data_IF_152561884751
#
_entry.id   IF_152561884751
#
_cell.length_a   1.000
_cell.length_b   1.000
_cell.length_c   1.000
_cell.angle_alpha   90.00
_cell.angle_beta   90.00
_cell.angle_gamma   90.00
#
_symmetry.space_group_name_H-M   'P 1'
#
loop_
_entity.id
_entity.type
_entity.pdbx_description
1 polymer ?
#
# COMPACT_ATOMS: atom_id res chain seq x y z
N UNK A 1 -6.15 -13.31 -0.40
CA UNK A 1 -7.02 -12.35 -1.49
C UNK A 1 -7.32 -11.21 -0.32
N UNK A 2 -7.21 -10.23 -0.64
CA UNK A 2 -7.52 -8.83 0.25
C UNK A 2 -9.04 -8.20 -0.70
N UNK A 3 -10.02 -7.36 -0.20
CA UNK A 3 -11.08 -7.39 -0.12
C UNK A 3 -11.47 -5.74 0.76
N UNK A 4 -12.66 -5.16 0.06
CA UNK A 4 -12.71 -4.00 0.38
C UNK A 4 -13.46 -4.31 1.49
N UNK A 5 -13.93 -5.42 1.62
CA UNK A 5 -14.42 -5.83 4.10
C UNK A 5 -13.24 -5.93 4.12
N UNK A 6 -12.32 -6.65 3.40
CA UNK A 6 -10.57 -6.43 5.16
C UNK A 6 -10.16 -5.24 4.84
N UNK A 7 -10.19 -4.47 4.36
CA UNK A 7 -9.83 -2.80 4.68
C UNK A 7 -10.21 -2.34 5.66
N UNK A 8 -11.55 -2.59 5.31
CA UNK A 8 -12.59 -2.16 6.55
C UNK A 8 -12.50 -2.68 7.79
N UNK A 9 -12.61 -3.66 7.67
CA UNK A 9 -12.25 -4.40 9.02
C UNK A 9 -10.44 -4.02 9.73
N UNK A 10 -9.96 -3.72 8.77
CA UNK A 10 -8.36 -3.10 9.22
C UNK A 10 -8.64 -1.76 9.80
N UNK A 11 -9.16 -0.96 9.20
CA UNK A 11 -10.04 0.47 9.66
C UNK A 11 -10.37 0.56 11.18
N UNK A 12 -11.66 -0.24 11.33
CA UNK A 12 -12.08 -0.57 12.36
C UNK A 12 -11.43 -1.06 13.48
N UNK A 13 -10.15 -2.27 13.51
CA UNK A 13 -9.29 -1.87 14.33
C UNK A 13 -8.43 -1.20 14.90
N UNK A 14 -7.68 -0.22 14.02
CA UNK A 14 -7.24 0.28 13.92
C UNK A 14 -8.06 1.78 14.86
N UNK A 15 -9.11 2.06 14.43
CA UNK A 15 -10.36 3.35 15.18
C UNK A 15 -9.85 2.79 16.65
N UNK A 16 -10.20 1.20 16.95
CA UNK A 16 -10.25 0.41 18.08
C UNK A 16 -9.28 0.75 19.09
N UNK A 17 -8.00 0.51 18.60
CA UNK A 17 -6.74 1.01 19.33
C UNK A 17 -6.45 2.49 19.67
N UNK A 18 -6.93 3.32 18.53
CA UNK A 18 -6.42 4.49 18.58
C UNK A 18 -7.53 5.37 19.40
N UNK A 19 -8.76 4.72 19.95
CA UNK A 19 -9.55 5.20 20.91
C UNK A 19 -9.53 5.23 22.48
N UNK A 20 -8.69 4.20 22.51
CA UNK A 20 -7.90 3.81 23.52
C UNK A 20 -6.51 4.94 24.16
N UNK A 21 -6.11 5.83 23.05
CA UNK A 21 -4.64 6.30 23.17
C UNK A 21 -4.89 7.75 22.64
N UNK A 22 -5.93 8.31 22.63
CA UNK A 22 -6.26 10.14 22.52
C UNK A 22 -5.06 11.12 21.88
N UNK A 23 -4.32 10.35 20.66
CA UNK A 23 -3.50 11.09 19.60
C UNK A 23 -4.41 11.88 18.73
N UNK A 24 -5.27 11.03 17.54
CA UNK A 24 -6.22 11.01 16.60
C UNK A 24 -7.00 10.16 16.06
N UNK A 25 -7.98 10.77 15.39
CA UNK A 25 -8.61 9.44 15.31
C UNK A 25 -7.64 9.18 13.74
N UNK A 26 -7.68 7.59 13.46
CA UNK A 26 -7.34 7.00 12.38
C UNK A 26 -8.38 7.54 10.96
N UNK A 27 -8.05 7.94 9.57
CA UNK A 27 -8.85 8.54 8.80
C UNK A 27 -8.57 7.29 7.90
N UNK A 28 -9.44 6.42 6.91
CA UNK A 28 -9.26 5.71 5.67
C UNK A 28 -8.59 6.36 4.69
N UNK A 29 -7.78 5.54 4.00
CA UNK A 29 -7.02 5.92 2.80
C UNK A 29 -7.93 6.41 1.77
N UNK A 30 -9.01 5.55 1.34
CA UNK A 30 -9.77 5.42 0.55
C UNK A 30 -11.50 6.01 0.72
N UNK A 31 -12.13 7.49 0.72
CA UNK A 31 -13.29 7.89 0.83
C UNK A 31 -13.91 8.05 -0.34
N UNK A 32 -15.16 7.38 -0.62
CA UNK A 32 -15.99 7.26 -2.09
C UNK A 32 -15.14 6.81 -3.10
N UNK A 33 -14.45 5.84 -3.01
CA UNK A 33 -13.74 5.03 -4.15
C UNK A 33 -12.54 5.64 -4.37
N UNK A 34 -11.78 7.15 -4.00
CA UNK A 34 -10.72 7.70 -4.43
C UNK A 34 -10.32 8.17 -3.56
N UNK A 35 -9.12 7.97 -3.49
CA UNK A 35 -7.68 7.93 -2.70
C UNK A 35 -7.46 9.40 -1.36
N UNK A 36 -7.70 9.23 -0.24
CA UNK A 36 -7.67 10.70 0.45
C UNK A 36 -6.29 10.82 0.69
N UNK A 37 -5.53 11.81 0.56
CA UNK A 37 -4.35 12.32 1.04
C UNK A 37 -4.61 12.44 2.46
N UNK A 38 -5.15 12.78 3.16
CA UNK A 38 -5.83 13.18 4.66
C UNK A 38 -5.94 11.78 5.13
N UNK A 39 -5.71 10.73 5.16
CA UNK A 39 -5.64 9.43 5.62
C UNK A 39 -4.70 9.03 6.71
N UNK A 40 -4.91 10.36 7.48
CA UNK A 40 -4.05 10.01 8.93
C UNK A 40 -4.36 8.83 9.43
N UNK A 41 -2.95 7.68 9.88
CA UNK A 41 -3.24 6.25 10.74
C UNK A 41 -4.46 5.30 10.32
N UNK A 42 -4.66 5.75 9.07
CA UNK A 42 -5.60 4.73 8.52
C UNK A 42 -5.98 3.21 8.71
N UNK A 43 -4.89 3.02 8.82
CA UNK A 43 -4.98 1.48 8.56
C UNK A 43 -5.14 0.74 8.04
N UNK A 44 -5.54 1.24 6.93
CA UNK A 44 -5.92 0.12 5.23
C UNK A 44 -4.68 0.91 4.24
N UNK A 45 -4.09 1.25 5.09
CA UNK A 45 -2.14 1.86 4.14
C UNK A 45 -1.32 0.41 3.92
N UNK A 46 -1.95 -0.69 3.54
CA UNK A 46 -1.48 -2.20 3.64
C UNK A 46 0.02 -2.00 3.16
N UNK A 47 0.19 -1.52 1.69
CA UNK A 47 1.03 -1.02 1.17
C UNK A 47 2.76 -0.77 1.79
N UNK A 48 2.10 -0.23 2.44
CA UNK A 48 4.02 0.62 3.12
C UNK A 48 4.16 -0.69 4.12
N UNK A 49 3.42 -1.57 4.67
CA UNK A 49 4.62 -2.80 5.00
C UNK A 49 5.34 -3.58 4.04
N UNK A 50 4.91 -3.75 2.62
CA UNK A 50 5.17 -4.47 1.67
C UNK A 50 6.99 -3.36 1.49
N UNK A 51 6.29 -2.20 1.39
CA UNK A 51 7.67 -1.12 1.07
C UNK A 51 8.70 -1.18 1.86
N UNK A 52 8.40 -1.33 3.14
CA UNK A 52 8.86 -1.10 4.33
C UNK A 52 9.96 -2.85 4.40
N UNK A 53 9.34 -3.59 4.47
CA UNK A 53 10.04 -5.02 3.62
C UNK A 53 10.72 -4.82 1.95
N UNK A 54 10.92 -4.52 1.55
CA UNK A 54 11.44 -4.13 0.77
C UNK A 54 12.72 -2.98 0.74
N UNK A 55 12.92 -2.17 1.45
CA UNK A 55 13.73 -1.50 2.04
C UNK A 55 14.56 -1.60 3.16
N UNK A 56 14.08 -2.48 3.87
CA UNK A 56 14.72 -3.69 5.06
C UNK A 56 15.34 -4.92 3.87
N UNK A 57 15.07 -4.61 2.64
CA UNK A 57 15.63 -5.94 1.99
C UNK A 57 15.57 -7.58 2.20
N UNK A 58 14.11 -7.51 3.28
CA UNK A 58 13.76 -8.57 3.40
C UNK A 58 13.19 -9.14 2.48
N UNK A 59 12.67 -8.84 1.18
CA UNK A 59 11.87 -9.38 0.23
C UNK A 59 12.54 -8.81 -1.05
N UNK A 60 12.36 -9.52 -2.68
CA UNK A 60 13.08 -9.12 -3.55
C UNK A 60 12.39 -7.81 -4.38
N UNK A 61 13.29 -7.04 -4.85
CA UNK A 61 12.80 -5.99 -5.81
C UNK A 61 11.77 -6.45 -6.98
N UNK A 62 12.52 -7.47 -7.30
CA UNK A 62 12.01 -8.00 -8.76
C UNK A 62 11.45 -9.63 -8.71
N UNK A 63 10.14 -9.54 -9.50
CA UNK A 63 9.59 -10.47 -9.48
C UNK A 63 8.95 -11.51 -10.77
N UNK A 64 9.18 -12.21 -11.21
CA UNK A 64 8.72 -12.90 -12.69
C UNK A 64 7.18 -13.81 -12.00
N UNK A 65 6.05 -13.14 -12.71
CA UNK A 65 4.99 -14.46 -12.30
C UNK A 65 4.54 -14.65 -13.86
N UNK A 66 3.91 -15.94 -13.78
CA UNK A 66 3.61 -16.35 -15.14
C UNK A 66 2.79 -15.46 -15.86
N UNK A 67 2.10 -14.23 -15.37
CA UNK A 67 1.40 -13.39 -16.29
C UNK A 67 2.06 -12.08 -16.32
N UNK A 68 2.75 -11.41 -15.80
CA UNK A 68 3.65 -10.46 -15.87
C UNK A 68 4.52 -10.30 -15.34
N UNK A 69 5.59 -9.15 -15.31
CA UNK A 69 6.62 -9.08 -14.36
C UNK A 69 6.37 -7.71 -13.61
N UNK A 70 6.78 -7.93 -12.63
CA UNK A 70 6.53 -6.96 -11.33
C UNK A 70 7.88 -6.33 -10.89
N UNK A 71 8.39 -4.95 -11.14
CA UNK A 71 9.40 -4.19 -10.50
C UNK A 71 9.08 -3.02 -9.69
N UNK A 72 9.54 -3.22 -8.34
CA UNK A 72 9.21 -2.33 -7.26
C UNK A 72 10.91 -1.36 -7.18
N UNK A 73 10.51 0.12 -6.77
CA UNK A 73 11.88 0.53 -6.54
C UNK A 73 11.34 1.47 -5.02
N UNK A 74 11.87 1.39 -3.99
CA UNK A 74 11.66 2.76 -2.90
C UNK A 74 12.82 3.60 -2.89
N UNK A 75 12.74 4.86 -3.08
CA UNK A 75 14.03 5.90 -2.84
C UNK A 75 13.13 6.55 -1.77
N UNK A 76 14.56 7.02 -0.96
CA UNK A 76 14.28 8.20 0.03
C UNK A 76 15.55 9.27 -0.59
N UNK A 77 14.66 10.36 -0.95
CA UNK A 77 14.75 11.79 -0.87
C UNK A 77 14.89 12.91 0.30
N UNK A 78 15.62 13.05 0.83
CA UNK A 78 15.58 13.80 2.30
C UNK A 78 14.59 12.84 3.60
N UNK A 79 13.70 13.80 3.38
CA UNK A 79 12.87 13.07 4.84
C UNK A 79 11.15 12.48 3.95
N UNK A 80 11.23 12.36 2.28
CA UNK A 80 10.55 12.29 1.39
C UNK A 80 11.02 10.43 1.46
N UNK A 81 9.54 9.49 0.95
CA UNK A 81 9.96 8.81 0.22
C UNK A 81 8.84 8.30 -0.46
N UNK A 82 9.38 7.82 -1.96
CA UNK A 82 8.76 7.56 -2.87
C UNK A 82 8.86 6.10 -3.43
N UNK A 83 7.86 5.60 -3.82
CA UNK A 83 7.71 4.00 -3.66
C UNK A 83 7.17 3.76 -5.62
N UNK A 84 7.71 3.11 -5.91
CA UNK A 84 7.15 3.25 -7.65
C UNK A 84 7.17 1.33 -7.79
N UNK A 85 6.09 1.10 -8.48
CA UNK A 85 5.86 -0.73 -9.23
C UNK A 85 5.42 0.05 -10.25
N UNK A 86 6.05 -1.11 -10.95
CA UNK A 86 6.17 -1.40 -12.71
C UNK A 86 5.73 -2.83 -12.72
N UNK A 87 4.73 -2.88 -13.22
CA UNK A 87 3.75 -4.19 -13.68
C UNK A 87 3.66 -4.07 -15.28
N UNK A 88 4.33 -4.74 -15.67
CA UNK A 88 4.73 -4.95 -17.29
C UNK A 88 3.95 -6.51 -17.82
N UNK A 89 2.88 -6.52 -18.14
CA UNK A 89 2.29 -7.44 -18.99
C UNK A 89 2.42 -7.66 -20.42
N UNK A 90 3.09 -8.61 -20.51
CA UNK A 90 3.44 -9.35 -21.97
C UNK A 90 2.96 -8.80 -23.11
N UNK A 91 2.80 -7.93 -24.20
CA UNK A 91 2.23 -7.93 -25.04
C UNK A 91 0.58 -7.18 -24.54
N UNK A 92 0.57 -7.06 -23.68
CA UNK A 92 -0.84 -5.83 -23.41
C UNK A 92 -0.59 -4.75 -23.04
N UNK A 93 0.55 -4.07 -21.94
CA UNK A 93 0.13 -3.22 -21.30
C UNK A 93 1.72 -2.87 -20.15
N UNK A 94 2.05 -1.51 -19.98
CA UNK A 94 3.09 -1.35 -18.43
C UNK A 94 1.45 -0.46 -18.04
N UNK A 95 1.70 -0.99 -16.15
CA UNK A 95 1.08 -0.46 -15.42
C UNK A 95 1.88 0.14 -14.54
N UNK A 96 1.93 1.18 -13.83
CA UNK A 96 2.51 2.34 -13.17
C UNK A 96 1.91 2.43 -12.15
N UNK A 97 2.26 2.46 -10.70
CA UNK A 97 2.09 3.06 -9.60
C UNK A 97 3.11 3.60 -8.92
N UNK A 98 2.69 4.54 -8.16
CA UNK A 98 3.21 5.42 -7.82
C UNK A 98 2.74 5.94 -6.50
N UNK A 99 3.86 5.96 -4.98
CA UNK A 99 2.96 6.09 -3.62
C UNK A 99 4.21 6.68 -3.48
N UNK A 100 3.58 8.03 -2.45
CA UNK A 100 4.67 9.08 -1.36
C UNK A 100 4.19 9.16 -0.50
N UNK A 101 5.02 8.89 0.90
CA UNK A 101 5.20 9.15 2.29
C UNK A 101 6.40 10.28 2.63
N UNK A 102 5.71 11.16 3.85
CA UNK A 102 6.85 11.83 4.21
C UNK A 102 6.98 11.40 5.72
N UNK A 103 8.40 10.80 6.21
CA UNK A 103 9.09 10.24 7.41
C UNK A 103 8.65 8.96 7.31
N UNK A 104 8.16 8.82 9.28
CA UNK A 104 7.08 7.86 9.67
C UNK A 104 5.66 8.73 10.08
N UNK A 105 5.79 9.47 9.83
CA UNK A 105 3.61 10.43 9.99
C UNK A 105 2.62 9.50 9.56
N UNK A 106 2.23 8.20 9.08
CA UNK A 106 1.89 7.08 9.17
C UNK A 106 0.41 6.99 8.13
N UNK A 107 0.90 7.80 7.34
CA UNK A 107 0.15 8.37 6.18
C UNK A 107 1.11 8.33 4.71
N UNK A 108 0.13 7.44 3.96
CA UNK A 108 0.80 7.52 2.13
C UNK A 108 0.15 8.74 1.98
N UNK A 109 0.69 10.06 1.38
CA UNK A 109 0.30 11.20 1.09
C UNK A 109 -0.16 11.31 -0.58
N UNK A 110 0.43 10.89 -1.06
CA UNK A 110 0.09 10.60 -3.03
C UNK A 110 -0.22 8.64 -3.09
N UNK A 111 -1.41 8.56 -3.85
CA UNK A 111 -0.98 6.83 -4.30
C UNK A 111 -2.00 7.53 -5.96
N UNK A 112 -0.74 7.08 -7.09
CA UNK A 112 -1.21 7.20 -8.14
C UNK A 112 -0.75 6.56 -9.30
N UNK A 113 -1.99 5.91 -9.89
CA UNK A 113 -2.08 4.39 -11.26
C UNK A 113 -1.99 5.11 -12.44
N UNK A 114 -1.20 4.63 -13.43
CA UNK A 114 -0.77 5.24 -14.69
C UNK A 114 -1.22 6.77 -14.90
N UNK A 115 -0.26 7.87 -13.95
CA UNK A 115 -0.60 9.02 -13.75
C UNK A 115 -1.84 9.56 -13.47
N UNK A 116 -2.64 9.07 -12.78
CA UNK A 116 -4.32 9.32 -11.98
C UNK A 116 -4.24 9.12 -10.57
N UNK A 117 -4.70 10.03 -9.88
CA UNK A 117 -5.24 9.21 -8.89
C UNK A 117 -5.98 7.93 -8.26
N UNK A 118 -5.27 6.70 -7.87
CA UNK A 118 -5.64 5.36 -7.65
C UNK A 118 -7.22 5.19 -7.16
N UNK A 119 -7.86 4.36 -7.18
CA UNK A 119 -8.96 4.07 -7.00
C UNK A 119 -8.93 3.14 -6.14
N UNK A 120 -10.09 2.37 -4.92
CA UNK A 120 -9.76 1.49 -3.70
C UNK A 120 -9.96 0.48 -4.30
N UNK A 121 -10.44 -0.37 -5.65
CA UNK A 121 -10.54 -0.92 -6.08
C UNK A 121 -9.15 -1.23 -7.39
N UNK A 122 -8.53 -0.61 -7.94
CA UNK A 122 -7.22 -0.39 -8.09
C UNK A 122 -6.00 -0.69 -7.28
N UNK A 123 -6.23 -0.37 -5.70
CA UNK A 123 -5.20 -0.17 -4.66
C UNK A 123 -5.34 -2.38 -4.21
N UNK A 124 -6.78 -2.32 -4.51
CA UNK A 124 -6.87 -3.89 -4.11
C UNK A 124 -6.37 -4.96 -5.08
N UNK A 125 -6.92 -4.24 -6.42
CA UNK A 125 -6.09 -5.57 -7.58
C UNK A 125 -4.75 -5.45 -7.46
N UNK A 126 -3.95 -4.41 -7.16
CA UNK A 126 -2.62 -4.31 -6.28
C UNK A 126 -1.72 -5.12 -5.36
N UNK A 127 -2.52 -4.97 -4.66
CA UNK A 127 -2.67 -5.88 -3.25
C UNK A 127 -2.95 -7.55 -3.23
N UNK A 128 -3.74 -7.46 -4.11
CA UNK A 128 -3.45 -9.13 -4.67
C UNK A 128 -2.54 -9.53 -5.70
N UNK A 129 -2.21 -8.61 -6.21
CA UNK A 129 -1.49 -9.19 -7.54
C UNK A 129 0.38 -9.14 -6.52
N UNK A 130 0.09 -8.33 -5.90
CA UNK A 130 1.58 -8.63 -4.59
C UNK A 130 1.23 -9.85 -3.69
N UNK A 131 -0.29 -10.69 -3.70
CA UNK A 131 0.20 -11.48 -2.73
C UNK A 131 0.73 -12.65 -3.83
N UNK A 132 0.50 -12.69 -5.10
CA UNK A 132 0.89 -13.75 -5.85
C UNK A 132 2.21 -13.37 -6.24
N UNK A 133 2.88 -13.08 -5.61
CA UNK A 133 4.34 -12.90 -5.55
C UNK A 133 4.62 -13.41 -4.45
N UNK A 134 4.12 -14.37 -3.47
CA UNK A 134 4.57 -15.08 -1.90
C UNK A 134 4.39 -13.84 -0.95
N UNK A 135 4.03 -12.92 -1.05
CA UNK A 135 4.18 -11.67 0.11
C UNK A 135 2.54 -12.13 1.00
N UNK A 136 2.80 -12.43 1.90
CA UNK A 136 1.23 -12.34 3.05
C UNK A 136 1.41 -11.21 3.91
N UNK A 137 0.14 -10.09 3.00
CA UNK A 137 -0.27 -9.20 4.00
C UNK A 137 -0.67 -9.32 5.39
N UNK A 138 -1.58 -10.36 5.45
CA UNK A 138 -2.43 -10.76 6.63
C UNK A 138 -1.49 -11.15 7.68
N UNK A 139 -0.48 -12.14 7.65
CA UNK A 139 0.65 -12.01 8.21
C UNK A 139 1.63 -10.94 8.77
N UNK A 140 2.15 -10.43 8.17
CA UNK A 140 2.61 -8.89 7.82
C UNK A 140 1.67 -8.03 9.27
N UNK A 141 0.17 -7.89 9.22
CA UNK A 141 0.20 -7.35 10.32
C UNK A 141 -0.32 -7.77 11.57
N UNK A 142 0.07 -9.11 12.10
CA UNK A 142 -0.18 -9.37 12.71
C UNK A 142 1.09 -9.20 13.58
N UNK A 143 2.57 -8.85 13.38
CA UNK A 143 3.56 -8.02 14.05
C UNK A 143 3.33 -6.83 14.67
N UNK A 144 2.47 -6.39 14.05
CA UNK A 144 1.84 -5.00 14.31
C UNK A 144 0.67 -4.56 15.47
N UNK A 145 -0.23 -5.65 15.29
CA UNK A 145 -1.26 -5.74 16.34
C UNK A 145 -0.70 -6.07 17.73
#
# INVERSE_FOLDING_TARGET
>A
MISKSFLEKQHKKMLEKYSKNSYSTPIRMFKNNLFNEKNWCGGDDLIRFFFNDIEEGTINKCYILDTCKFICNVDRVEDDAIATIVVDIPFEKIDTYLFKWYKNRGCTELAIFNGKSITEDEYINLLNLIEKTGYNFKEEIKKYI
#
